data_IF_591501437305
#
_entry.id   IF_591501437305
#
_cell.length_a   1.000
_cell.length_b   1.000
_cell.length_c   1.000
_cell.angle_alpha   90.00
_cell.angle_beta   90.00
_cell.angle_gamma   90.00
#
_symmetry.space_group_name_H-M   'P 1'
#
loop_
_entity.id
_entity.type
_entity.pdbx_description
1 polymer ?
#
# COMPACT_ATOMS: atom_id res chain seq x y z
N UNK A 1 4.13 41.93 11.85
CA UNK A 1 3.21 40.71 11.96
C UNK A 1 4.27 40.38 11.31
N UNK A 2 5.00 39.79 10.06
CA UNK A 2 5.39 38.71 9.04
C UNK A 2 7.02 38.65 9.96
N UNK A 3 7.62 39.71 10.08
CA UNK A 3 9.33 39.89 11.60
C UNK A 3 8.82 38.88 11.95
N UNK A 4 8.19 38.77 13.45
CA UNK A 4 7.49 38.06 14.18
C UNK A 4 7.44 36.86 14.19
N UNK A 5 6.47 36.47 13.31
CA UNK A 5 6.23 35.33 12.71
C UNK A 5 7.69 34.57 12.20
N UNK A 6 8.57 35.05 12.00
CA UNK A 6 10.10 34.99 10.99
C UNK A 6 11.27 34.72 12.23
N UNK A 7 10.47 35.30 13.61
CA UNK A 7 11.57 34.96 14.45
C UNK A 7 11.11 34.12 14.96
N UNK A 8 9.98 33.34 15.55
CA UNK A 8 9.22 32.97 15.96
C UNK A 8 9.65 31.25 15.41
N UNK A 9 9.77 31.49 13.98
CA UNK A 9 10.05 30.27 13.05
C UNK A 9 11.45 30.18 13.33
N UNK A 10 12.33 31.06 13.69
CA UNK A 10 13.77 31.07 13.80
C UNK A 10 14.08 29.78 14.34
N UNK A 11 13.51 30.71 15.62
CA UNK A 11 13.35 30.08 17.14
C UNK A 11 12.90 28.72 17.50
N UNK A 12 12.32 28.42 16.41
CA UNK A 12 11.64 26.58 16.54
C UNK A 12 12.80 25.83 15.60
N UNK A 13 13.16 26.43 15.04
CA UNK A 13 14.20 25.29 13.52
C UNK A 13 15.55 25.48 14.71
N UNK A 14 15.58 26.72 15.59
CA UNK A 14 17.18 26.10 15.82
C UNK A 14 16.79 25.42 17.08
N UNK A 15 15.94 25.85 17.73
CA UNK A 15 15.25 24.73 18.69
C UNK A 15 15.36 23.28 18.70
N UNK A 16 14.49 22.73 17.61
CA UNK A 16 14.16 21.39 16.52
C UNK A 16 15.45 20.83 15.94
N UNK A 17 16.39 21.63 15.66
CA UNK A 17 17.70 21.25 14.86
C UNK A 17 18.66 21.04 16.40
N UNK A 18 18.60 21.91 17.28
CA UNK A 18 19.82 21.95 18.34
C UNK A 18 19.72 20.43 19.05
N UNK A 19 18.63 19.98 19.51
CA UNK A 19 18.35 19.06 20.52
C UNK A 19 18.32 17.75 19.80
N UNK A 20 19.21 17.02 20.31
CA UNK A 20 19.82 15.88 19.63
C UNK A 20 18.73 14.70 19.22
N UNK A 21 17.61 14.78 20.22
CA UNK A 21 16.49 14.15 20.35
C UNK A 21 15.30 14.16 18.81
N UNK A 22 14.96 15.43 19.25
CA UNK A 22 14.32 15.68 18.01
C UNK A 22 14.47 15.60 16.48
N UNK A 23 16.12 15.71 16.18
CA UNK A 23 17.12 15.61 14.92
C UNK A 23 17.29 14.37 14.74
N UNK A 24 17.27 13.03 15.88
CA UNK A 24 17.50 11.72 15.21
C UNK A 24 16.13 11.44 15.41
N UNK A 25 14.77 12.13 15.97
CA UNK A 25 13.57 11.62 15.82
C UNK A 25 12.69 11.76 13.91
N UNK A 26 13.44 13.04 13.83
CA UNK A 26 13.28 13.28 12.06
C UNK A 26 13.83 12.51 11.42
N UNK A 27 14.68 11.57 11.22
CA UNK A 27 15.71 11.04 10.34
C UNK A 27 15.39 9.11 10.77
N UNK A 28 15.64 9.04 11.80
CA UNK A 28 16.10 7.52 11.89
C UNK A 28 14.90 6.88 12.13
N UNK A 29 13.92 6.98 12.87
CA UNK A 29 12.20 6.36 12.86
C UNK A 29 11.73 6.17 11.51
N UNK A 30 11.60 7.42 10.76
CA UNK A 30 10.94 7.47 9.27
C UNK A 30 12.07 6.46 7.73
N UNK A 31 13.25 6.06 8.49
CA UNK A 31 14.09 5.55 7.45
C UNK A 31 13.96 4.06 7.91
N UNK A 32 13.72 3.77 9.37
CA UNK A 32 13.90 2.57 10.29
C UNK A 32 12.21 2.28 9.58
N UNK A 33 11.47 2.58 9.92
CA UNK A 33 10.21 2.58 9.38
C UNK A 33 9.64 1.61 8.25
N UNK A 34 10.81 2.85 7.04
CA UNK A 34 10.20 2.31 5.66
C UNK A 34 10.88 1.61 5.51
N UNK A 35 12.29 1.00 6.12
CA UNK A 35 12.73 -0.08 5.83
C UNK A 35 12.15 -1.12 6.40
N UNK A 36 11.83 -1.45 7.63
CA UNK A 36 10.78 -2.63 8.18
C UNK A 36 9.98 -3.05 7.28
N UNK A 37 8.40 -1.80 7.13
CA UNK A 37 7.36 -2.48 6.63
C UNK A 37 7.83 -2.22 4.88
N UNK A 38 8.59 -1.90 4.46
CA UNK A 38 9.23 -2.19 2.99
C UNK A 38 9.78 -3.77 2.49
N UNK A 39 10.41 -4.19 3.52
CA UNK A 39 10.96 -5.34 3.80
C UNK A 39 9.81 -6.18 4.31
N UNK A 40 9.33 -6.24 5.52
CA UNK A 40 8.38 -7.09 5.95
C UNK A 40 7.41 -7.26 4.95
N UNK A 41 6.70 -5.78 4.56
CA UNK A 41 5.59 -6.90 3.90
C UNK A 41 5.59 -7.04 2.56
N UNK A 42 6.28 -7.86 2.25
CA UNK A 42 6.30 -8.46 0.85
C UNK A 42 5.18 -9.72 1.16
N UNK A 43 4.26 -9.56 0.55
CA UNK A 43 3.39 -10.38 0.18
C UNK A 43 3.34 -11.23 -0.96
N UNK A 44 4.58 -11.03 -1.94
CA UNK A 44 4.49 -11.59 -2.85
C UNK A 44 5.18 -13.14 -2.79
N UNK A 45 4.42 -14.03 -3.71
CA UNK A 45 4.56 -15.30 -3.26
C UNK A 45 5.70 -15.64 -4.52
N UNK A 46 7.00 -16.15 -4.27
CA UNK A 46 7.78 -15.99 -5.56
C UNK A 46 8.04 -17.16 -6.04
N UNK A 47 7.83 -18.43 -4.68
CA UNK A 47 8.64 -19.68 -4.93
C UNK A 47 7.24 -20.72 -3.75
N UNK A 48 5.87 -21.00 -4.24
CA UNK A 48 4.83 -21.39 -3.88
C UNK A 48 5.34 -23.16 -3.74
N UNK A 49 5.84 -23.26 -2.72
CA UNK A 49 6.30 -25.03 -2.53
C UNK A 49 4.74 -25.78 -2.90
N UNK A 50 4.76 -26.45 -4.23
CA UNK A 50 3.79 -26.78 -5.10
C UNK A 50 3.81 -28.90 -4.13
N UNK A 51 3.44 -29.25 -3.65
CA UNK A 51 3.08 -31.09 -4.28
C UNK A 51 2.22 -31.30 -5.45
N UNK A 52 3.02 -32.16 -6.51
CA UNK A 52 2.55 -32.76 -7.67
C UNK A 52 2.10 -33.89 -7.68
N UNK A 53 0.77 -34.33 -7.98
CA UNK A 53 0.21 -35.40 -7.83
C UNK A 53 -0.48 -36.29 -9.08
N UNK A 54 0.61 -37.15 -9.38
CA UNK A 54 -0.34 -37.18 -11.44
C UNK A 54 -0.82 -38.77 -11.11
N UNK A 55 -1.79 -38.54 -11.15
CA UNK A 55 -2.91 -39.56 -11.45
C UNK A 55 -3.21 -40.65 -12.81
N UNK A 56 -2.66 -39.58 -13.80
CA UNK A 56 -2.83 -39.82 -14.99
C UNK A 56 -1.55 -40.19 -15.90
N UNK A 57 -0.56 -39.97 -15.25
CA UNK A 57 1.39 -40.29 -15.69
C UNK A 57 1.19 -40.59 -17.29
N UNK A 58 0.73 -39.26 -18.11
CA UNK A 58 0.41 -39.02 -19.55
C UNK A 58 1.84 -37.96 -19.94
N UNK A 59 2.30 -38.03 -21.07
CA UNK A 59 3.20 -36.78 -21.49
C UNK A 59 2.45 -35.51 -21.46
N UNK A 60 0.67 -35.12 -21.52
CA UNK A 60 0.46 -34.17 -21.60
C UNK A 60 0.24 -33.72 -19.75
N UNK A 61 0.56 -34.49 -18.97
CA UNK A 61 0.42 -34.04 -17.18
C UNK A 61 1.52 -33.52 -17.09
N UNK A 62 2.99 -34.66 -18.22
CA UNK A 62 3.92 -33.91 -17.33
C UNK A 62 4.62 -32.28 -18.27
N UNK A 63 3.73 -32.49 -19.13
CA UNK A 63 3.85 -30.58 -19.99
C UNK A 63 3.03 -30.31 -18.96
N UNK A 64 2.36 -30.11 -18.82
CA UNK A 64 1.36 -29.16 -17.94
C UNK A 64 2.97 -28.76 -16.48
N UNK A 65 3.54 -29.79 -16.15
CA UNK A 65 3.83 -29.72 -15.11
C UNK A 65 5.15 -29.06 -15.55
N UNK A 66 5.52 -29.29 -16.70
CA UNK A 66 7.15 -28.26 -17.45
C UNK A 66 6.44 -26.61 -17.13
N UNK A 67 4.89 -26.62 -17.04
CA UNK A 67 4.47 -25.23 -17.64
C UNK A 67 4.67 -24.39 -16.14
N UNK A 68 4.01 -25.28 -15.14
CA UNK A 68 4.45 -25.15 -13.41
C UNK A 68 5.97 -24.40 -13.37
N UNK A 69 6.67 -25.07 -13.29
CA UNK A 69 8.07 -25.14 -13.41
C UNK A 69 8.40 -24.04 -13.99
N UNK A 70 7.93 -24.05 -15.20
CA UNK A 70 8.54 -22.77 -16.36
C UNK A 70 8.53 -21.48 -15.67
N UNK A 71 7.52 -21.53 -15.14
CA UNK A 71 6.65 -19.91 -14.54
C UNK A 71 7.95 -19.47 -13.57
N UNK A 72 8.36 -19.72 -12.96
CA UNK A 72 9.57 -19.84 -11.45
C UNK A 72 8.74 -19.10 -10.14
N UNK A 73 7.50 -19.45 -10.68
CA UNK A 73 6.68 -18.73 -9.29
C UNK A 73 6.19 -20.28 -8.81
N UNK A 74 6.05 -21.46 -8.72
CA UNK A 74 6.38 -22.35 -8.26
C UNK A 74 7.56 -23.44 -8.18
N UNK A 75 7.48 -24.32 -6.91
CA UNK A 75 8.43 -25.06 -6.80
C UNK A 75 7.79 -26.16 -6.20
N UNK A 76 8.12 -27.39 -7.25
CA UNK A 76 8.05 -28.85 -6.62
C UNK A 76 8.93 -29.33 -5.06
N UNK A 77 8.27 -29.42 -4.40
CA UNK A 77 8.58 -30.06 -2.95
C UNK A 77 8.44 -31.03 -2.93
N UNK A 78 7.34 -31.44 -3.27
CA UNK A 78 7.18 -33.08 -2.82
C UNK A 78 6.14 -33.90 -4.05
N UNK A 79 6.14 -35.08 -4.34
CA UNK A 79 5.44 -35.88 -5.06
C UNK A 79 4.65 -36.61 -4.18
N UNK A 80 3.64 -36.32 -3.45
CA UNK A 80 2.78 -37.76 -2.40
C UNK A 80 2.20 -38.41 -2.91
N UNK A 81 2.01 -39.45 -2.61
CA UNK A 81 1.50 -40.43 -3.29
C UNK A 81 0.28 -41.11 -2.67
N UNK A 82 -0.55 -40.90 -1.56
CA UNK A 82 -1.61 -40.39 -0.40
C UNK A 82 -2.12 -39.97 -0.05
N UNK A 83 -3.05 -39.53 0.29
CA UNK A 83 -4.15 -38.35 0.86
C UNK A 83 -3.32 -38.18 2.57
N UNK A 84 -2.95 -39.08 3.39
CA UNK A 84 -2.37 -38.83 4.76
C UNK A 84 -1.20 -37.87 4.02
N UNK A 85 -0.34 -38.22 3.65
CA UNK A 85 0.68 -37.21 3.77
C UNK A 85 0.56 -36.34 2.81
N UNK A 86 -0.36 -35.78 1.81
CA UNK A 86 -0.61 -34.37 1.41
C UNK A 86 -0.93 -33.78 2.73
N UNK A 87 -2.06 -34.46 3.76
CA UNK A 87 -2.46 -33.39 5.06
C UNK A 87 -1.63 -33.20 5.74
N UNK A 88 -0.70 -34.35 6.06
CA UNK A 88 0.57 -34.48 6.90
C UNK A 88 1.35 -33.28 6.29
N UNK A 89 2.19 -32.97 5.05
CA UNK A 89 2.65 -31.79 4.60
C UNK A 89 1.74 -30.08 4.64
N UNK A 90 0.50 -30.54 4.53
CA UNK A 90 0.18 -29.50 4.17
C UNK A 90 -0.16 -28.47 5.94
N UNK A 91 -0.71 -29.96 6.81
CA UNK A 91 -0.73 -29.30 8.27
C UNK A 91 0.55 -28.92 8.91
N UNK A 92 1.88 -29.56 8.16
CA UNK A 92 3.41 -29.41 8.89
C UNK A 92 3.66 -27.66 8.37
N UNK A 93 2.78 -27.03 7.18
CA UNK A 93 3.03 -26.00 6.45
C UNK A 93 4.65 -26.05 5.73
N UNK A 94 4.60 -27.32 5.34
CA UNK A 94 6.02 -27.63 4.45
C UNK A 94 5.51 -27.34 2.48
N UNK A 95 3.95 -27.23 2.60
CA UNK A 95 3.39 -27.18 0.97
C UNK A 95 2.52 -25.80 1.43
N UNK A 96 2.76 -25.11 0.72
CA UNK A 96 1.76 -23.77 0.11
C UNK A 96 0.64 -24.13 -0.92
N UNK A 97 0.83 -25.15 -1.55
CA UNK A 97 -0.55 -25.79 -2.10
C UNK A 97 -0.31 -27.34 -3.26
N UNK A 98 -0.73 -27.75 -3.41
CA UNK A 98 -1.40 -29.51 -4.59
C UNK A 98 -1.55 -28.99 -5.41
N UNK A 99 -1.14 -29.28 -6.70
CA UNK A 99 -1.81 -29.45 -8.11
C UNK A 99 -2.15 -31.06 -8.46
N UNK A 100 -3.44 -31.93 -8.18
CA UNK A 100 -3.75 -32.98 -8.62
C UNK A 100 -4.08 -32.80 -9.78
N UNK A 101 -3.85 -34.02 -10.67
CA UNK A 101 -4.03 -34.21 -12.65
C UNK A 101 -5.12 -35.54 -12.46
N UNK A 102 -5.95 -35.47 -12.32
CA UNK A 102 -7.23 -36.78 -12.20
C UNK A 102 -7.05 -37.68 -13.29
N UNK A 103 -7.54 -38.74 -13.48
CA UNK A 103 -7.01 -39.81 -14.22
C UNK A 103 -8.38 -39.77 -15.27
N UNK A 104 -7.16 -39.91 -16.35
CA UNK A 104 -8.68 -39.62 -17.71
C UNK A 104 -8.07 -37.62 -18.07
N UNK A 105 -7.22 -37.04 -17.63
CA UNK A 105 -6.90 -35.94 -17.67
C UNK A 105 -6.63 -35.99 -19.78
N UNK A 106 -5.27 -36.23 -19.89
CA UNK A 106 -4.93 -36.74 -21.84
C UNK A 106 -5.89 -36.98 -22.55
N UNK A 107 -6.19 -37.88 -21.99
CA UNK A 107 -8.21 -38.69 -22.99
C UNK A 107 -8.94 -37.50 -23.47
N UNK A 108 -9.44 -37.11 -22.14
CA UNK A 108 -10.59 -36.24 -22.48
C UNK A 108 -10.37 -34.53 -22.74
N UNK A 109 -8.88 -34.39 -22.46
CA UNK A 109 -8.03 -33.31 -23.20
C UNK A 109 -8.14 -33.73 -24.97
N UNK A 110 -7.82 -34.56 -24.85
CA UNK A 110 -7.63 -34.76 -26.80
C UNK A 110 -8.56 -35.04 -27.61
N UNK A 111 -9.97 -35.49 -26.58
CA UNK A 111 -11.55 -35.84 -27.38
C UNK A 111 -12.02 -34.35 -27.65
N UNK A 112 -11.31 -33.06 -26.62
CA UNK A 112 -12.67 -32.21 -26.31
C UNK A 112 -13.18 -32.11 -25.56
N UNK A 113 -13.59 -33.21 -24.49
CA UNK A 113 -14.14 -33.27 -23.33
C UNK A 113 -13.82 -32.40 -22.42
N UNK A 114 -14.69 -31.53 -21.77
CA UNK A 114 -14.29 -31.52 -20.13
C UNK A 114 -13.68 -31.85 -18.98
N UNK A 115 -12.35 -31.10 -18.74
CA UNK A 115 -11.41 -31.88 -18.12
C UNK A 115 -10.94 -31.24 -16.74
N UNK A 116 -10.69 -31.29 -15.77
CA UNK A 116 -10.61 -30.52 -14.45
C UNK A 116 -8.95 -30.46 -14.26
N UNK A 117 -8.27 -29.73 -13.69
CA UNK A 117 -7.14 -30.13 -12.77
C UNK A 117 -7.44 -29.66 -11.27
N UNK A 118 -7.63 -30.49 -9.83
CA UNK A 118 -7.52 -29.52 -9.05
C UNK A 118 -6.24 -29.11 -8.67
N UNK A 119 -6.82 -27.76 -7.64
CA UNK A 119 -5.19 -27.30 -6.99
C UNK A 119 -6.25 -27.27 -5.50
N UNK A 120 -5.42 -27.42 -4.42
CA UNK A 120 -5.71 -27.50 -3.27
C UNK A 120 -4.52 -26.41 -2.39
N UNK A 121 -5.11 -25.20 -2.06
CA UNK A 121 -3.99 -24.50 -1.30
C UNK A 121 -4.62 -24.47 0.04
N UNK A 122 -3.57 -24.33 0.72
CA UNK A 122 -3.47 -23.56 2.16
C UNK A 122 -3.98 -22.42 2.25
N UNK A 123 -4.96 -22.34 2.87
CA UNK A 123 -6.19 -21.16 3.00
C UNK A 123 -5.65 -20.15 4.53
N UNK A 124 -4.79 -21.03 5.00
CA UNK A 124 -4.62 -20.13 6.55
C UNK A 124 -4.42 -18.15 6.13
N UNK A 125 -3.47 -18.30 5.10
CA UNK A 125 -3.32 -17.11 4.64
C UNK A 125 -3.99 -16.99 3.76
N UNK A 126 -5.31 -16.21 3.75
CA UNK A 126 -6.09 -16.08 2.28
C UNK A 126 -5.64 -15.27 1.88
N UNK A 127 -4.85 -13.93 1.88
CA UNK A 127 -4.20 -13.38 0.59
C UNK A 127 -3.18 -14.21 -0.09
N UNK A 128 -2.40 -15.09 0.73
CA UNK A 128 -1.14 -16.08 -0.02
C UNK A 128 -2.05 -16.94 -1.17
N UNK A 129 -2.87 -16.97 -0.13
CA UNK A 129 -4.18 -18.45 -1.07
C UNK A 129 -4.60 -18.16 -2.40
N UNK A 130 -5.05 -16.41 -2.30
CA UNK A 130 -5.61 -16.29 -3.59
C UNK A 130 -4.69 -15.56 -3.89
N UNK A 131 -3.32 -15.27 -4.16
CA UNK A 131 -2.51 -15.23 -5.27
C UNK A 131 -1.66 -16.60 -5.99
N UNK A 132 -1.67 -17.11 -5.13
CA UNK A 132 -1.85 -18.62 -5.90
C UNK A 132 -2.19 -19.26 -6.05
N UNK A 133 -3.84 -19.39 -5.90
CA UNK A 133 -4.64 -19.78 -7.25
C UNK A 133 -5.11 -19.40 -7.74
N UNK A 134 -4.70 -17.41 -8.08
CA UNK A 134 -4.93 -16.85 -9.13
C UNK A 134 -3.15 -17.23 -10.68
N UNK A 135 -2.46 -17.16 -9.59
CA UNK A 135 -1.16 -18.01 -10.52
C UNK A 135 -1.47 -19.15 -11.29
N UNK A 136 -2.03 -20.39 -10.75
CA UNK A 136 -1.93 -21.63 -10.88
C UNK A 136 -3.12 -21.81 -12.11
N UNK A 137 -4.67 -21.11 -11.55
CA UNK A 137 -5.39 -20.51 -12.99
C UNK A 137 -5.19 -20.18 -14.45
N UNK A 138 -4.06 -19.26 -14.16
CA UNK A 138 -3.23 -18.63 -15.35
C UNK A 138 -2.75 -19.69 -16.02
N UNK A 139 -2.05 -20.22 -15.46
CA UNK A 139 -1.03 -21.37 -16.08
C UNK A 139 -1.72 -22.67 -17.06
N UNK A 140 -2.70 -23.34 -15.95
CA UNK A 140 -3.79 -24.38 -16.50
C UNK A 140 -4.49 -23.22 -17.71
N UNK A 141 -4.71 -22.00 -17.65
CA UNK A 141 -5.88 -20.95 -18.22
C UNK A 141 -4.83 -20.74 -19.76
N UNK A 142 -3.63 -20.57 -19.36
CA UNK A 142 -2.67 -20.41 -21.14
C UNK A 142 -2.35 -21.97 -21.09
N UNK A 143 -2.24 -22.99 -21.02
CA UNK A 143 -1.86 -24.52 -21.23
C UNK A 143 -3.12 -25.00 -21.86
N UNK A 144 -4.18 -24.56 -21.30
CA UNK A 144 -5.51 -25.44 -22.07
C UNK A 144 -5.75 -24.29 -23.58
N UNK A 145 -5.24 -23.24 -23.67
CA UNK A 145 -5.53 -22.53 -24.59
C UNK A 145 -4.57 -22.49 -25.63
N UNK A 146 -3.11 -22.91 -25.30
CA UNK A 146 -2.09 -23.22 -26.07
C UNK A 146 -2.27 -24.74 -26.62
N UNK A 147 -2.70 -25.78 -25.80
CA UNK A 147 -3.02 -27.03 -26.49
C UNK A 147 -4.03 -27.21 -27.01
N UNK A 148 -5.27 -26.20 -27.55
CA UNK A 148 -6.25 -25.76 -28.44
C UNK A 148 -6.07 -25.38 -29.71
N UNK A 149 -5.24 -24.34 -29.43
CA UNK A 149 -4.11 -23.91 -30.68
C UNK A 149 -3.38 -24.88 -31.20
N UNK A 150 -2.66 -25.24 -30.73
CA UNK A 150 -1.68 -26.24 -31.36
C UNK A 150 -2.50 -27.84 -32.26
N UNK A 151 -3.50 -28.04 -31.77
CA UNK A 151 -4.54 -29.06 -32.33
C UNK A 151 -5.02 -28.24 -33.67
N UNK A 152 -5.32 -27.47 -33.54
CA UNK A 152 -6.50 -26.81 -34.34
C UNK A 152 -5.04 -26.03 -35.42
N UNK A 153 -3.91 -26.02 -35.29
CA UNK A 153 -3.17 -26.16 -36.47
C UNK A 153 -2.57 -26.99 -36.80
N UNK A 154 -2.76 -28.55 -36.30
CA UNK A 154 -2.19 -29.84 -36.77
C UNK A 154 -3.24 -30.21 -37.66
N UNK A 155 -4.74 -30.35 -37.39
CA UNK A 155 -5.94 -30.47 -38.19
C UNK A 155 -6.18 -29.40 -39.49
N UNK A 156 -5.59 -28.12 -39.56
CA UNK A 156 -5.05 -27.72 -40.86
C UNK A 156 -4.23 -27.89 -41.02
N UNK A 157 -3.07 -28.41 -40.97
CA UNK A 157 -1.78 -28.83 -41.62
C UNK A 157 -2.35 -29.98 -42.31
N UNK A 158 -2.73 -31.17 -41.73
CA UNK A 158 -3.56 -31.89 -42.35
C UNK A 158 -4.61 -32.10 -43.29
N UNK A 159 -5.64 -30.98 -43.85
CA UNK A 159 -6.17 -30.76 -44.43
C UNK A 159 -5.72 -30.02 -45.76
N UNK A 160 -4.74 -29.52 -45.89
CA UNK A 160 -3.99 -28.84 -47.47
C UNK A 160 -3.98 -29.87 -47.95
N UNK A 161 -4.32 -31.34 -47.87
CA UNK A 161 -4.27 -32.23 -49.04
C UNK A 161 -5.42 -32.71 -50.27
N UNK A 162 -6.65 -31.63 -49.46
CA UNK A 162 -7.81 -31.71 -50.46
C UNK A 162 -8.19 -30.33 -50.51
N UNK A 163 -7.61 -29.12 -50.68
CA UNK A 163 -8.20 -27.43 -51.14
C UNK A 163 -8.59 -26.86 -49.98
N UNK A 164 -8.53 -25.39 -50.00
CA UNK A 164 -8.69 -24.25 -48.72
C UNK A 164 -10.13 -24.57 -48.42
N UNK A 165 -10.29 -25.18 -47.31
CA UNK A 165 -11.21 -24.69 -46.37
C UNK A 165 -10.92 -23.75 -45.17
N UNK A 166 -11.21 -22.85 -45.50
CA UNK A 166 -11.11 -21.66 -44.66
C UNK A 166 -12.15 -21.49 -43.97
N UNK A 167 -12.20 -22.34 -43.10
CA UNK A 167 -12.98 -22.68 -41.67
C UNK A 167 -12.12 -21.88 -40.44
N UNK A 168 -12.30 -20.59 -40.60
CA UNK A 168 -11.62 -19.81 -39.35
C UNK A 168 -12.52 -19.89 -38.03
N UNK A 169 -12.20 -21.16 -37.21
CA UNK A 169 -12.65 -21.45 -35.93
C UNK A 169 -12.54 -19.84 -35.29
N UNK A 170 -13.51 -19.28 -34.45
CA UNK A 170 -13.08 -18.30 -34.06
C UNK A 170 -12.62 -19.10 -32.62
N UNK A 171 -11.20 -18.64 -32.42
CA UNK A 171 -11.08 -18.36 -31.30
C UNK A 171 -10.89 -17.45 -30.31
N UNK A 172 -11.59 -17.72 -29.18
CA UNK A 172 -11.11 -16.36 -27.81
C UNK A 172 -10.53 -16.41 -27.59
N UNK A 173 -8.88 -16.07 -27.77
CA UNK A 173 -8.16 -16.11 -27.05
C UNK A 173 -7.76 -14.91 -25.91
N UNK A 174 -8.30 -15.47 -24.71
CA UNK A 174 -8.01 -14.43 -23.23
C UNK A 174 -6.83 -13.91 -22.94
N UNK A 175 -6.17 -12.44 -23.46
CA UNK A 175 -4.92 -12.23 -22.75
C UNK A 175 -5.20 -10.91 -21.34
N UNK A 176 -5.12 -11.87 -20.49
CA UNK A 176 -5.28 -11.04 -19.68
C UNK A 176 -3.78 -10.09 -19.30
N UNK A 177 -4.42 -9.09 -19.28
CA UNK A 177 -3.17 -7.62 -18.85
C UNK A 177 -3.38 -6.94 -17.86
N UNK A 178 -2.41 -7.13 -16.82
CA UNK A 178 -2.84 -6.26 -15.88
C UNK A 178 -1.71 -4.85 -15.73
N UNK A 179 -2.62 -3.34 -15.58
CA UNK A 179 -2.22 -2.70 -15.85
C UNK A 179 -1.71 -1.83 -14.56
N UNK A 180 -0.48 -0.74 -14.39
CA UNK A 180 0.20 -0.34 -13.10
C UNK A 180 1.25 -0.86 -12.42
N UNK A 181 0.97 -2.59 -12.54
CA UNK A 181 1.61 -2.97 -11.61
C UNK A 181 1.89 -4.69 -12.53
N UNK A 182 2.10 -4.43 -13.85
CA UNK A 182 2.85 -6.12 -13.85
C UNK A 182 2.72 -7.01 -13.30
N UNK A 183 3.89 -7.06 -12.64
CA UNK A 183 4.42 -8.19 -11.80
C UNK A 183 4.05 -8.27 -10.41
N UNK A 184 2.85 -7.49 -10.36
CA UNK A 184 1.75 -7.76 -9.19
C UNK A 184 2.37 -7.72 -7.54
N UNK A 185 4.12 -7.00 -7.96
CA UNK A 185 4.57 -6.93 -6.74
C UNK A 185 3.93 -6.10 -5.48
N UNK A 186 4.04 -6.85 -4.44
CA UNK A 186 3.21 -5.65 -3.40
C UNK A 186 3.66 -5.13 -2.83
N UNK A 187 5.32 -4.67 -2.91
CA UNK A 187 6.20 -3.52 -2.46
C UNK A 187 5.67 -2.44 -3.35
N UNK A 188 5.09 -2.44 -5.04
CA UNK A 188 4.47 -0.99 -5.10
C UNK A 188 3.60 -1.08 -4.60
N UNK A 189 2.51 -1.66 -4.51
CA UNK A 189 1.20 -1.06 -3.84
C UNK A 189 1.23 -0.30 -2.13
N UNK A 190 2.22 -1.21 -1.30
CA UNK A 190 2.56 -0.67 0.31
C UNK A 190 3.20 0.09 0.33
N UNK A 191 4.18 0.87 -0.20
CA UNK A 191 5.39 1.69 -0.31
C UNK A 191 4.68 2.62 -0.28
N UNK A 192 3.96 3.14 -1.10
CA UNK A 192 3.42 4.66 -1.37
C UNK A 192 2.60 4.79 -0.52
N UNK A 193 1.64 3.75 0.36
CA UNK A 193 1.13 3.64 1.52
C UNK A 193 1.81 4.21 2.89
N UNK A 194 2.74 3.23 3.16
CA UNK A 194 3.35 3.62 3.95
C UNK A 194 4.55 5.11 3.97
N UNK A 195 5.17 5.61 2.73
CA UNK A 195 5.06 6.89 2.84
C UNK A 195 4.54 8.10 3.60
N UNK A 196 3.05 7.89 3.37
CA UNK A 196 2.12 8.28 3.77
C UNK A 196 1.57 8.36 5.15
N UNK A 197 1.77 7.13 5.71
CA UNK A 197 1.71 6.54 7.42
C UNK A 197 2.73 7.28 7.91
N UNK A 198 3.85 6.88 7.49
CA UNK A 198 5.06 7.95 7.89
C UNK A 198 5.16 9.18 8.20
N UNK A 199 4.73 10.53 7.34
CA UNK A 199 4.40 11.34 7.13
C UNK A 199 3.15 11.90 7.89
N UNK A 200 2.27 10.50 8.06
CA UNK A 200 1.20 11.09 9.14
C UNK A 200 1.58 11.08 11.00
N UNK A 201 2.18 10.07 11.06
CA UNK A 201 2.51 9.98 12.42
C UNK A 201 3.68 11.30 13.04
N UNK A 202 5.06 11.48 11.83
CA UNK A 202 6.04 12.13 12.33
C UNK A 202 5.11 13.57 12.53
N UNK A 203 4.08 14.34 11.56
CA UNK A 203 3.84 15.68 11.78
C UNK A 203 2.74 15.42 12.59
N UNK A 204 2.14 15.06 13.05
CA UNK A 204 1.32 15.00 14.15
C UNK A 204 1.78 14.44 15.56
N UNK A 205 2.73 13.73 15.91
CA UNK A 205 3.74 14.15 16.59
C UNK A 205 4.54 14.69 16.88
N UNK A 206 5.36 15.35 16.32
CA UNK A 206 6.02 17.10 16.28
C UNK A 206 5.25 17.71 16.44
N UNK A 207 4.05 18.40 15.98
CA UNK A 207 2.95 19.26 16.34
C UNK A 207 2.00 19.01 17.41
N UNK A 208 1.74 17.89 17.96
CA UNK A 208 1.18 17.86 19.15
C UNK A 208 2.42 18.09 20.44
N UNK A 209 3.38 17.95 20.43
CA UNK A 209 4.42 17.75 21.35
C UNK A 209 4.74 19.77 21.20
N UNK A 210 5.00 20.29 20.36
CA UNK A 210 5.36 21.73 20.40
C UNK A 210 4.77 22.44 21.05
N UNK A 211 3.34 22.71 21.13
CA UNK A 211 2.77 23.26 22.60
C UNK A 211 2.78 23.32 23.58
N UNK A 212 2.51 22.23 23.99
CA UNK A 212 2.63 21.35 25.06
C UNK A 212 3.97 21.19 26.02
N UNK A 213 5.15 20.92 25.62
CA UNK A 213 6.19 21.81 25.50
C UNK A 213 6.67 22.44 26.51
N UNK A 214 5.85 24.02 25.65
CA UNK A 214 6.36 25.23 26.36
C UNK A 214 4.95 25.50 27.62
N UNK A 215 3.96 24.50 27.65
CA UNK A 215 3.11 24.47 28.65
C UNK A 215 4.26 23.68 30.11
N UNK A 216 4.82 22.96 29.33
CA UNK A 216 5.83 22.04 30.85
C UNK A 216 6.92 23.04 31.22
N UNK A 217 7.52 23.10 30.55
CA UNK A 217 8.90 24.58 30.85
C UNK A 217 8.32 25.67 31.56
N UNK A 218 7.09 26.16 31.30
CA UNK A 218 6.23 27.06 31.91
C UNK A 218 6.65 28.54 31.25
N UNK A 219 7.17 28.04 29.56
CA UNK A 219 7.77 29.51 29.09
C UNK A 219 6.40 29.91 28.48
N UNK A 220 5.14 29.23 28.52
CA UNK A 220 3.60 29.98 28.23
C UNK A 220 3.28 31.10 28.48
N UNK A 221 3.40 30.90 30.17
CA UNK A 221 3.50 32.42 30.27
C UNK A 221 4.14 34.05 30.23
N UNK A 222 5.36 33.36 29.68
CA UNK A 222 6.14 34.31 29.15
C UNK A 222 5.54 34.86 27.71
N UNK A 223 4.93 34.03 27.12
CA UNK A 223 4.46 34.25 25.73
C UNK A 223 3.29 34.94 25.67
N UNK A 224 2.55 34.94 26.85
CA UNK A 224 0.90 35.52 26.85
C UNK A 224 1.62 36.94 27.36
N UNK A 225 2.33 37.14 27.98
CA UNK A 225 2.85 38.48 28.30
C UNK A 225 2.99 39.13 27.11
N UNK A 226 3.67 38.78 26.21
CA UNK A 226 4.20 39.78 25.06
C UNK A 226 2.96 39.89 24.15
N UNK A 227 3.01 41.41 23.06
CA UNK A 227 2.41 41.48 22.36
C UNK A 227 1.58 40.50 20.82
N UNK A 228 1.84 39.02 20.97
CA UNK A 228 1.49 38.75 19.71
C UNK A 228 0.54 38.18 19.86
N UNK A 229 -0.22 38.51 18.38
CA UNK A 229 -1.74 37.72 18.28
C UNK A 229 -1.45 36.10 18.43
N UNK A 230 -2.92 34.94 18.54
CA UNK A 230 -2.73 33.92 18.53
C UNK A 230 -2.57 33.47 17.47
N UNK A 231 -2.95 33.72 16.12
CA UNK A 231 -2.31 33.65 15.04
C UNK A 231 -0.88 33.95 14.73
N UNK A 232 -0.05 34.77 14.95
CA UNK A 232 1.13 34.78 14.33
C UNK A 232 1.97 33.84 15.62
N UNK A 233 1.61 33.04 16.22
CA UNK A 233 1.65 31.91 17.05
C UNK A 233 1.67 31.01 16.93
N UNK A 234 0.21 30.49 16.50
CA UNK A 234 -0.14 29.43 15.61
C UNK A 234 0.93 29.09 14.39
N UNK A 235 0.87 30.30 13.45
CA UNK A 235 1.43 30.51 12.05
C UNK A 235 3.31 30.03 12.37
N UNK A 236 4.08 31.28 13.53
CA UNK A 236 5.10 30.78 13.65
C UNK A 236 5.79 29.11 14.24
N UNK A 237 4.73 28.64 15.13
CA UNK A 237 4.88 27.38 15.51
C UNK A 237 4.22 26.37 14.28
N UNK A 238 3.29 26.69 13.57
CA UNK A 238 3.18 25.36 12.47
C UNK A 238 3.94 25.63 11.00
N UNK A 239 4.51 26.63 10.43
CA UNK A 239 5.31 26.97 9.45
C UNK A 239 6.78 25.91 9.46
N UNK A 240 7.31 26.16 10.57
CA UNK A 240 8.29 25.40 10.73
C UNK A 240 7.99 23.87 10.60
N UNK A 241 7.31 23.22 11.05
CA UNK A 241 6.61 21.87 11.36
C UNK A 241 6.20 21.33 9.70
N UNK A 242 5.44 22.42 8.75
CA UNK A 242 5.13 22.41 7.95
C UNK A 242 6.67 22.19 7.30
N UNK A 243 7.49 22.78 7.10
CA UNK A 243 8.66 22.36 6.08
C UNK A 243 9.19 21.23 6.23
N UNK A 244 9.32 21.42 7.64
CA UNK A 244 10.21 19.92 7.93
C UNK A 244 9.10 18.16 7.72
N UNK A 245 7.89 18.42 7.36
CA UNK A 245 6.85 17.95 6.92
C UNK A 245 7.19 17.62 5.47
N UNK A 246 7.43 18.60 4.70
CA UNK A 246 7.81 18.70 3.36
C UNK A 246 8.71 18.00 2.92
N UNK A 247 10.06 18.37 3.85
CA UNK A 247 11.17 17.56 3.61
C UNK A 247 11.49 16.34 3.88
N UNK A 248 10.63 15.46 4.91
CA UNK A 248 10.17 14.14 5.32
C UNK A 248 9.79 13.76 4.27
N UNK A 249 8.52 13.82 3.73
CA UNK A 249 7.75 14.44 2.56
C UNK A 249 9.07 13.31 1.12
N UNK A 250 10.05 14.45 0.71
CA UNK A 250 10.90 14.32 0.17
C UNK A 250 12.22 12.98 0.21
N UNK A 251 12.33 13.20 1.76
CA UNK A 251 13.14 12.06 2.02
C UNK A 251 12.61 10.67 1.70
N UNK A 252 11.64 10.87 2.59
CA UNK A 252 10.72 9.94 2.10
C UNK A 252 10.42 8.91 0.84
N UNK A 253 9.76 10.01 -0.09
CA UNK A 253 10.09 9.57 -1.20
C UNK A 253 11.15 8.96 -2.08
N UNK A 254 12.23 10.19 -1.74
CA UNK A 254 13.64 9.27 -2.50
C UNK A 254 13.95 8.33 -1.53
N UNK A 255 13.66 8.02 -0.47
CA UNK A 255 14.11 6.42 -0.50
C UNK A 255 13.73 5.40 -1.07
N UNK A 256 11.96 5.83 -0.84
CA UNK A 256 11.32 4.73 -1.35
C UNK A 256 11.87 4.82 -3.18
N UNK A 257 12.28 5.52 -3.75
CA UNK A 257 12.65 5.27 -5.14
C UNK A 257 13.85 4.90 -4.98
N UNK A 258 14.55 5.30 -4.24
CA UNK A 258 15.93 5.00 -4.31
C UNK A 258 16.24 2.65 -4.12
N UNK A 259 15.42 2.52 -2.96
CA UNK A 259 15.89 1.49 -1.91
C UNK A 259 14.74 0.34 -2.47
N UNK A 260 13.47 0.68 -2.79
CA UNK A 260 12.49 -0.13 -3.68
C UNK A 260 12.27 -0.23 -5.11
N UNK A 261 12.90 0.76 -6.03
CA UNK A 261 12.81 1.06 -7.08
C UNK A 261 11.32 0.80 -7.48
N UNK A 262 10.07 1.62 -6.50
CA UNK A 262 9.30 1.62 -6.54
C UNK A 262 8.53 2.46 -7.94
N UNK A 263 8.14 2.26 -9.31
CA UNK A 263 7.84 3.20 -10.31
C UNK A 263 7.17 4.35 -9.53
N UNK A 264 7.72 5.72 -10.01
CA UNK A 264 7.22 7.19 -9.79
C UNK A 264 7.12 7.99 -11.43
N UNK A 265 5.09 7.95 -11.81
CA UNK A 265 5.01 8.14 -13.11
C UNK A 265 4.11 9.25 -13.50
N UNK A 266 3.94 9.65 -12.08
CA UNK A 266 3.09 11.08 -12.52
C UNK A 266 4.10 12.25 -12.09
N UNK A 267 3.71 13.80 -11.33
CA UNK A 267 4.27 14.84 -11.22
C UNK A 267 4.46 15.13 -9.90
N UNK A 268 5.74 14.98 -9.79
CA UNK A 268 6.52 15.83 -8.74
C UNK A 268 5.82 16.74 -7.87
N UNK A 269 6.19 17.90 -8.67
CA UNK A 269 5.14 19.40 -7.97
C UNK A 269 3.48 18.75 -7.41
N UNK A 270 3.20 18.35 -8.25
CA UNK A 270 2.12 17.47 -7.60
C UNK A 270 1.49 17.12 -6.49
N UNK A 271 2.48 15.63 -6.17
CA UNK A 271 2.67 15.45 -4.86
C UNK A 271 3.00 16.24 -3.86
N UNK A 272 4.21 17.47 -4.41
CA UNK A 272 4.42 18.35 -2.98
C UNK A 272 3.02 19.28 -2.91
N UNK A 273 2.71 19.41 -3.52
CA UNK A 273 1.25 20.15 -3.30
C UNK A 273 -0.23 19.97 -3.14
N UNK A 274 -0.24 18.39 -3.21
CA UNK A 274 -1.13 17.62 -2.37
C UNK A 274 -0.61 17.02 -1.36
N UNK A 275 0.75 17.30 -0.93
CA UNK A 275 1.24 17.21 0.15
C UNK A 275 1.02 18.22 1.47
N UNK A 276 1.47 19.46 0.98
CA UNK A 276 0.89 20.87 1.79
C UNK A 276 -0.38 20.72 1.66
N UNK A 277 -1.08 20.32 1.48
CA UNK A 277 -2.60 20.35 1.64
C UNK A 277 -2.82 18.74 2.57
N UNK A 278 -2.23 18.03 2.59
CA UNK A 278 -1.90 17.00 3.47
C UNK A 278 -1.98 17.66 5.00
N UNK A 279 -0.45 18.00 4.91
CA UNK A 279 0.20 18.68 5.88
C UNK A 279 -0.92 19.75 6.69
N UNK A 280 -1.54 20.61 6.28
CA UNK A 280 -2.51 21.45 6.31
C UNK A 280 -3.08 20.86 7.94
N UNK A 281 -3.66 19.55 7.24
CA UNK A 281 -4.91 18.87 7.97
C UNK A 281 -3.79 18.41 9.23
N UNK A 282 -2.84 17.54 8.56
CA UNK A 282 -2.20 16.86 9.96
C UNK A 282 -1.40 17.37 10.82
N UNK A 283 -1.18 18.73 10.73
CA UNK A 283 -0.45 19.92 11.30
C UNK A 283 -1.48 20.35 12.17
N UNK A 284 -2.90 21.17 11.51
CA UNK A 284 -4.29 21.06 12.52
C UNK A 284 -4.47 20.29 13.66
N UNK A 285 -4.62 18.92 13.53
CA UNK A 285 -5.03 17.74 14.33
C UNK A 285 -3.91 17.98 15.33
N UNK A 286 -2.80 17.80 15.11
CA UNK A 286 -1.79 17.49 15.99
C UNK A 286 -1.70 18.80 16.86
N UNK A 287 -2.14 20.44 16.59
CA UNK A 287 -2.53 21.73 17.54
C UNK A 287 -3.61 21.13 18.02
N UNK A 288 -4.43 20.32 17.61
CA UNK A 288 -5.85 20.53 18.26
C UNK A 288 -5.42 19.22 19.65
N UNK A 289 -4.54 18.53 19.27
CA UNK A 289 -4.25 17.37 20.39
C UNK A 289 -3.03 18.37 21.40
N UNK A 290 -2.78 19.06 20.88
CA UNK A 290 -1.83 19.72 21.92
C UNK A 290 -2.61 20.76 22.95
N UNK A 291 -3.63 21.15 22.48
CA UNK A 291 -4.59 21.73 23.10
C UNK A 291 -5.10 20.96 24.60
N UNK A 292 -5.39 20.12 24.05
CA UNK A 292 -6.11 19.20 25.05
C UNK A 292 -5.15 18.63 26.16
N UNK A 293 -3.89 18.28 25.95
CA UNK A 293 -2.42 17.79 26.52
C UNK A 293 -2.06 18.56 27.74
N UNK A 294 -1.59 17.56 28.35
CA UNK A 294 -0.76 18.70 29.60
C UNK A 294 0.29 18.65 29.56
N UNK A 295 0.85 17.05 29.53
CA UNK A 295 2.58 16.61 28.89
C UNK A 295 2.82 16.55 27.89
N UNK A 296 3.80 16.31 27.53
CA UNK A 296 4.48 15.75 26.23
C UNK A 296 4.37 14.19 25.93
N UNK A 297 4.26 13.51 27.40
CA UNK A 297 4.00 12.22 27.80
C UNK A 297 2.81 11.48 27.19
N UNK A 298 1.60 12.76 27.44
CA UNK A 298 0.11 13.02 27.14
C UNK A 298 -0.19 13.19 25.58
N UNK A 299 0.57 13.95 25.37
CA UNK A 299 0.53 14.48 23.65
C UNK A 299 0.58 13.19 23.06
N UNK A 300 1.77 12.63 23.35
CA UNK A 300 2.28 11.52 21.98
C UNK A 300 0.95 10.36 22.50
N UNK A 301 1.09 9.13 23.29
CA UNK A 301 -0.04 8.47 23.46
C UNK A 301 -1.26 8.94 23.21
N UNK A 302 -2.18 10.26 23.10
CA UNK A 302 -3.26 10.68 22.54
C UNK A 302 -3.36 10.79 21.15
N UNK A 303 -2.12 11.59 20.47
CA UNK A 303 -1.23 11.65 18.63
C UNK A 303 -1.31 9.72 18.36
N UNK A 304 -0.38 8.80 19.25
CA UNK A 304 -1.02 7.28 18.54
C UNK A 304 -2.65 6.70 19.03
N UNK A 305 -3.36 7.37 19.59
CA UNK A 305 -4.51 6.48 19.81
C UNK A 305 -5.23 7.13 18.58
N UNK A 306 -5.43 8.40 18.56
CA UNK A 306 -5.54 9.49 17.40
C UNK A 306 -5.14 9.02 15.85
N UNK A 307 -3.92 8.47 15.76
CA UNK A 307 -3.36 7.84 14.26
C UNK A 307 -4.05 6.62 13.85
N UNK A 308 -4.00 5.79 15.20
CA UNK A 308 -4.31 4.28 14.80
C UNK A 308 -5.83 4.00 14.13
N UNK A 309 -7.02 4.74 14.18
CA UNK A 309 -8.18 4.43 13.55
C UNK A 309 -7.78 4.62 12.16
N UNK A 310 -6.86 6.18 12.20
CA UNK A 310 -6.71 6.47 10.73
C UNK A 310 -5.91 5.74 9.81
N UNK A 311 -4.83 4.94 10.63
CA UNK A 311 -4.46 4.29 9.79
C UNK A 311 -5.11 2.96 8.86
N UNK A 312 -5.94 2.35 10.15
CA UNK A 312 -6.99 1.30 9.38
C UNK A 312 -7.76 1.75 8.31
N UNK A 313 -8.53 2.84 8.45
CA UNK A 313 -9.39 3.51 7.96
C UNK A 313 -8.78 3.86 6.65
N UNK A 314 -7.64 4.17 6.25
CA UNK A 314 -7.07 4.71 5.07
C UNK A 314 -7.02 4.27 3.99
N UNK A 315 -7.31 2.51 4.25
CA UNK A 315 -7.34 1.55 2.80
C UNK A 315 -5.98 1.30 2.75
N UNK A 316 -4.57 1.29 3.47
CA UNK A 316 -3.27 1.36 3.75
C UNK A 316 -3.56 -0.70 3.79
N UNK A 317 -4.14 -0.36 5.19
CA UNK A 317 -3.82 -2.15 5.30
C UNK A 317 -5.00 -3.11 5.45
N UNK A 318 -6.00 -2.78 4.90
CA UNK A 318 -6.86 -3.04 4.24
C UNK A 318 -7.53 -2.33 3.15
N UNK A 319 -7.81 -2.82 2.34
CA UNK A 319 -8.65 -2.37 0.99
C UNK A 319 -9.99 -1.98 0.76
N UNK A 320 -10.12 -0.86 1.20
CA UNK A 320 -12.12 -0.11 1.53
C UNK A 320 -13.07 -1.16 1.40
N UNK A 321 -12.92 -1.77 0.03
CA UNK A 321 -14.01 -1.96 -0.41
C UNK A 321 -14.25 -3.35 -0.17
N UNK A 322 -13.36 -4.35 1.13
CA UNK A 322 -13.78 -5.37 1.30
C UNK A 322 -13.55 -5.03 2.84
N UNK A 323 -13.90 -3.88 3.27
CA UNK A 323 -14.73 -3.55 4.41
C UNK A 323 -16.05 -3.19 4.80
N UNK A 324 -16.84 -3.68 5.52
CA UNK A 324 -18.51 -3.49 6.21
C UNK A 324 -18.58 -2.15 5.94
N UNK A 325 -20.23 -2.37 5.26
CA UNK A 325 -20.40 -0.80 4.42
C UNK A 325 -20.45 0.32 5.29
N UNK A 326 -21.07 0.42 6.65
CA UNK A 326 -20.70 0.79 8.17
C UNK A 326 -19.31 1.64 7.86
N UNK A 327 -18.68 1.00 7.82
CA UNK A 327 -16.76 1.56 8.19
C UNK A 327 -16.37 2.39 6.82
N UNK A 328 -17.31 1.59 5.78
CA UNK A 328 -16.81 2.22 4.17
C UNK A 328 -17.16 3.70 4.40
N UNK A 329 -18.46 4.50 5.67
CA UNK A 329 -18.83 5.42 5.05
C UNK A 329 -17.73 6.30 6.12
N UNK A 330 -17.80 5.72 7.12
CA UNK A 330 -16.71 6.18 8.20
C UNK A 330 -15.18 6.68 7.41
N UNK A 331 -14.44 5.81 6.56
CA UNK A 331 -13.19 6.20 5.94
C UNK A 331 -13.49 7.44 5.25
N UNK A 332 -14.74 8.00 4.44
CA UNK A 332 -14.47 9.42 4.55
C UNK A 332 -14.65 10.54 5.45
N UNK A 333 -14.51 9.90 6.78
CA UNK A 333 -13.94 10.79 7.53
C UNK A 333 -12.66 11.20 7.69
N UNK A 334 -11.89 9.94 6.78
CA UNK A 334 -10.67 9.94 7.26
C UNK A 334 -9.43 11.03 6.14
N UNK A 335 -8.41 11.88 6.58
CA UNK A 335 -8.59 12.53 5.27
C UNK A 335 -6.78 11.96 4.90
N UNK A 336 -6.24 10.38 5.56
CA UNK A 336 -5.12 9.99 5.36
C UNK A 336 -5.68 8.77 4.00
N UNK A 337 -7.08 8.77 4.05
CA UNK A 337 -7.29 7.95 2.93
C UNK A 337 -6.85 8.57 1.62
N UNK A 338 -7.47 9.99 1.62
CA UNK A 338 -7.23 10.66 0.14
C UNK A 338 -5.86 11.10 0.47
N UNK A 339 -5.05 11.60 1.01
CA UNK A 339 -3.89 11.36 0.53
C UNK A 339 -2.93 9.42 0.34
N UNK A 340 -3.14 8.77 0.74
CA UNK A 340 -3.29 7.49 -0.07
C UNK A 340 -3.43 7.32 -1.45
N UNK A 341 -4.58 7.59 -1.36
CA UNK A 341 -5.35 7.52 -2.93
C UNK A 341 -4.85 8.32 -4.50
N UNK A 342 -4.49 9.72 -3.53
CA UNK A 342 -3.37 10.57 -4.69
C UNK A 342 -2.11 9.86 -4.55
N UNK A 343 -1.21 9.93 -3.50
CA UNK A 343 0.14 9.38 -3.77
C UNK A 343 -0.04 7.43 -4.78
N UNK A 344 -1.47 7.21 -4.13
CA UNK A 344 -1.08 5.89 -5.23
C UNK A 344 -0.81 6.23 -6.19
N UNK A 345 -2.31 6.89 -6.77
CA UNK A 345 -2.35 7.88 -8.34
C UNK A 345 -1.59 8.53 -8.71
N UNK A 346 -1.05 9.31 -8.01
CA UNK A 346 0.80 9.60 -8.48
C UNK A 346 1.78 8.62 -9.14
N UNK A 347 1.96 7.97 -7.88
CA UNK A 347 3.54 6.76 -8.05
C UNK A 347 2.79 5.90 -9.42
N UNK A 348 1.55 5.13 -9.49
CA UNK A 348 1.39 3.57 -10.02
C UNK A 348 0.78 4.14 -11.29
N UNK A 349 -0.16 5.09 -11.14
CA UNK A 349 -1.08 5.25 -12.26
C UNK A 349 -1.04 6.65 -12.87
N UNK A 350 0.33 7.38 -12.28
CA UNK A 350 1.16 8.61 -13.12
C UNK A 350 -0.52 9.86 -13.83
N UNK A 351 -1.61 9.89 -12.86
CA UNK A 351 -2.71 10.75 -12.70
C UNK A 351 -2.25 12.04 -12.48
N UNK A 352 -2.98 12.76 -13.46
CA UNK A 352 -2.69 14.32 -12.99
C UNK A 352 -3.94 14.98 -12.81
N UNK A 353 -3.76 16.00 -12.10
CA UNK A 353 -5.06 16.85 -10.83
C UNK A 353 -6.29 17.00 -11.52
N UNK A 354 -6.62 16.63 -12.78
CA UNK A 354 -8.05 16.44 -13.46
C UNK A 354 -8.58 15.09 -12.57
N UNK A 355 -7.82 14.25 -12.67
CA UNK A 355 -8.79 12.99 -11.76
C UNK A 355 -8.71 13.41 -10.32
N UNK A 356 -7.42 13.49 -9.60
CA UNK A 356 -7.14 13.50 -8.27
C UNK A 356 -7.93 14.96 -7.71
N UNK A 357 -8.15 15.95 -8.51
CA UNK A 357 -8.85 17.23 -7.93
C UNK A 357 -9.99 16.88 -6.36
N UNK A 358 -11.12 15.79 -6.49
CA UNK A 358 -12.01 15.95 -5.51
C UNK A 358 -11.22 15.30 -4.40
N UNK A 359 -10.10 14.81 -4.16
CA UNK A 359 -9.44 14.12 -2.85
C UNK A 359 -8.61 15.59 -2.65
N UNK A 360 -7.88 16.33 -3.31
CA UNK A 360 -7.44 17.32 -3.19
C UNK A 360 -8.08 18.44 -2.34
N UNK A 361 -9.52 18.38 -3.48
CA UNK A 361 -9.91 19.53 -2.22
C UNK A 361 -10.91 19.03 -1.28
N UNK A 362 -11.31 17.58 -1.07
CA UNK A 362 -11.39 16.99 0.38
C UNK A 362 -10.55 17.30 1.29
N UNK A 363 -9.45 17.35 1.27
CA UNK A 363 -8.07 17.71 2.02
C UNK A 363 -7.73 19.01 2.42
N UNK A 364 -8.30 20.07 1.10
CA UNK A 364 -8.53 21.41 1.84
C UNK A 364 -9.58 22.03 2.40
N UNK A 365 -10.62 21.09 2.45
CA UNK A 365 -11.83 21.14 3.12
C UNK A 365 -10.97 20.71 4.49
N UNK A 366 -10.87 19.58 4.61
CA UNK A 366 -10.63 18.75 6.02
C UNK A 366 -9.17 19.52 6.61
N UNK A 367 -8.27 20.72 5.67
CA UNK A 367 -7.57 20.97 6.51
C UNK A 367 -7.55 22.14 7.03
N UNK A 368 -8.60 23.15 6.33
CA UNK A 368 -9.12 24.52 6.64
C UNK A 368 -10.09 24.65 7.83
N UNK A 369 -10.61 23.07 7.97
CA UNK A 369 -11.84 23.03 8.65
C UNK A 369 -10.71 22.40 10.42
N UNK A 370 -10.04 22.03 10.26
CA UNK A 370 -8.96 21.33 11.74
C UNK A 370 -8.49 22.62 12.02
N UNK A 371 -7.51 23.40 11.42
CA UNK A 371 -6.53 24.72 11.26
C UNK A 371 -7.89 25.82 12.17
N UNK A 372 -8.79 25.85 11.76
CA UNK A 372 -9.97 26.83 11.97
C UNK A 372 -10.21 26.18 13.35
N UNK A 373 -10.90 24.73 13.55
CA UNK A 373 -11.45 24.52 14.98
C UNK A 373 -10.19 24.71 16.38
N UNK A 374 -8.75 24.34 15.45
CA UNK A 374 -7.54 24.40 16.85
C UNK A 374 -7.16 25.76 16.78
N UNK A 375 -7.32 26.81 16.25
CA UNK A 375 -7.28 28.06 16.07
C UNK A 375 -7.88 28.85 17.40
N UNK A 376 -9.57 28.56 16.92
CA UNK A 376 -10.48 28.80 17.95
C UNK A 376 -10.48 28.45 19.17
N UNK A 377 -10.22 26.97 19.53
CA UNK A 377 -9.98 26.30 20.84
C UNK A 377 -8.99 27.03 21.26
N UNK A 378 -7.68 27.41 20.80
CA UNK A 378 -6.36 28.01 21.17
C UNK A 378 -7.00 29.10 21.81
N UNK A 379 -7.82 30.30 20.78
CA UNK A 379 -7.75 31.42 21.93
C UNK A 379 -8.65 31.28 22.72
N UNK A 380 -9.55 30.62 23.10
CA UNK A 380 -10.44 30.47 24.50
C UNK A 380 -9.64 29.96 25.85
N UNK A 381 -8.65 29.06 25.40
CA UNK A 381 -7.57 28.98 26.45
C UNK A 381 -6.46 30.17 26.85
N UNK A 382 -6.38 31.41 26.03
CA UNK A 382 -5.74 32.26 26.33
C UNK A 382 -6.70 33.30 27.14
N UNK A 383 -7.45 33.23 27.17
CA UNK A 383 -8.83 34.28 28.15
C UNK A 383 -9.63 33.29 29.42
#
# INVERSE_FOLDING_TARGET
>A
MWERIGEIMRKEFRQTLREPRMRSMLIIPPLVQLLVFGYAVNLDVENARMAWVDQDHTPESRDLLAHFEGSHRFTVAATPTNEKEIQRLLDAGDLDCVVRILPGFARDLRHHRPTSVQVLVDGTNSNTASIISNYASSIISAYASAAMTAENREKLVGRTANGPVHAAVPQINLRSRVWFNPDLRSRNYFVPGIVVNIITLITLMLTSMAIVREKEIGTMEQLMVTPIRPIELMLGKTLPFAMIGLFDTVLVVAASLFLYRVPFRGSFPLLLFSAILFLMTSLGAGLFISTISKTQQQASITTFLMFQPFFLLSGFAFPIRNMPVVVQYLTYLDPVRYFTEIVRGIFLRGVGIRVLWPQMAALAMFGTAILTLSALRFRKRLD
#
